data_IF_860796197512
#
_entry.id   IF_860796197512
#
_cell.length_a   1.000
_cell.length_b   1.000
_cell.length_c   1.000
_cell.angle_alpha   90.00
_cell.angle_beta   90.00
_cell.angle_gamma   90.00
#
_symmetry.space_group_name_H-M   'P 1'
#
loop_
_entity.id
_entity.type
_entity.pdbx_description
1 polymer ?
#
# COMPACT_ATOMS: atom_id res chain seq x y z
N UNK A 1 16.37 16.10 -14.13
CA UNK A 1 16.13 16.21 -15.67
C UNK A 1 15.23 16.58 -16.20
N UNK A 2 14.84 15.34 -16.13
CA UNK A 2 13.88 14.78 -17.52
C UNK A 2 12.59 15.36 -17.13
N UNK A 3 11.90 15.68 -15.79
CA UNK A 3 10.46 15.45 -15.45
C UNK A 3 10.14 17.15 -15.68
N UNK A 4 10.91 17.87 -15.36
CA UNK A 4 11.35 19.18 -15.66
C UNK A 4 11.26 19.42 -17.10
N UNK A 5 12.13 18.95 -17.88
CA UNK A 5 11.90 19.03 -18.89
C UNK A 5 10.59 18.41 -20.19
N UNK A 6 10.16 16.92 -19.46
CA UNK A 6 8.36 17.06 -20.03
C UNK A 6 7.51 18.21 -19.79
N UNK A 7 7.89 19.13 -18.56
CA UNK A 7 6.50 19.66 -17.95
C UNK A 7 7.17 20.96 -19.05
N UNK A 8 8.53 21.51 -19.02
CA UNK A 8 8.64 23.04 -20.00
C UNK A 8 8.29 22.45 -21.53
N UNK A 9 8.33 21.09 -22.13
CA UNK A 9 8.14 21.04 -23.34
C UNK A 9 6.79 20.48 -23.81
N UNK A 10 6.16 20.13 -22.76
CA UNK A 10 4.67 19.90 -23.29
C UNK A 10 4.25 18.39 -23.71
N UNK A 11 5.14 17.52 -23.17
CA UNK A 11 5.31 16.13 -23.43
C UNK A 11 4.52 15.31 -22.39
N UNK A 12 3.14 15.88 -21.97
CA UNK A 12 2.84 14.80 -21.06
C UNK A 12 2.30 13.72 -21.61
N UNK A 13 2.03 13.44 -22.44
CA UNK A 13 1.38 12.32 -23.15
C UNK A 13 2.32 11.52 -23.17
N UNK A 14 3.70 11.67 -23.33
CA UNK A 14 4.96 10.27 -23.22
C UNK A 14 4.37 9.57 -21.50
N UNK A 15 3.77 10.46 -20.73
CA UNK A 15 3.82 9.70 -19.66
C UNK A 15 2.91 8.85 -19.15
N UNK A 16 1.72 8.65 -20.25
CA UNK A 16 0.63 7.96 -20.36
C UNK A 16 1.03 6.34 -20.54
N UNK A 17 2.15 6.45 -21.94
CA UNK A 17 2.90 5.35 -22.15
C UNK A 17 2.97 4.47 -21.20
N UNK A 18 3.78 4.80 -20.24
CA UNK A 18 4.20 4.33 -19.75
C UNK A 18 3.66 4.24 -17.58
N UNK A 19 2.80 4.83 -17.71
CA UNK A 19 2.02 4.47 -16.21
C UNK A 19 2.13 3.11 -15.87
N UNK A 20 1.60 1.90 -16.65
CA UNK A 20 1.50 0.38 -15.94
C UNK A 20 2.82 -0.09 -15.80
N UNK A 21 3.94 0.71 -16.87
CA UNK A 21 5.23 -0.60 -16.59
C UNK A 21 5.88 0.71 -14.86
N UNK A 22 5.50 2.02 -15.26
CA UNK A 22 5.63 2.42 -13.36
C UNK A 22 4.98 2.45 -12.15
N UNK A 23 4.16 1.32 -12.60
CA UNK A 23 3.09 0.67 -11.55
C UNK A 23 3.94 -0.66 -11.10
N UNK A 24 4.88 -1.21 -12.26
CA UNK A 24 5.42 -2.34 -11.87
C UNK A 24 6.34 -3.16 -10.82
N UNK A 25 5.71 -3.90 -9.77
CA UNK A 25 6.35 -4.02 -8.52
C UNK A 25 7.26 -4.86 -8.63
N UNK A 26 8.66 -4.62 -7.96
CA UNK A 26 9.86 -6.00 -7.92
C UNK A 26 10.54 -5.08 -8.45
N UNK A 27 12.08 -5.65 -8.24
CA UNK A 27 13.89 -5.89 -8.17
C UNK A 27 14.35 -3.89 -9.18
N UNK A 28 13.44 -3.34 -10.02
CA UNK A 28 13.92 -2.27 -10.79
C UNK A 28 12.27 -1.75 -10.97
N UNK A 29 12.38 -0.88 -9.44
CA UNK A 29 11.44 0.55 -9.90
C UNK A 29 11.48 0.96 -11.22
N UNK A 30 11.17 1.08 -12.24
CA UNK A 30 10.69 1.96 -13.90
C UNK A 30 11.42 3.10 -13.55
N UNK A 31 12.31 3.56 -13.94
CA UNK A 31 12.57 4.94 -13.99
C UNK A 31 11.52 6.10 -13.95
N UNK A 32 10.75 5.39 -15.06
CA UNK A 32 9.27 6.00 -14.94
C UNK A 32 8.55 6.52 -13.84
N UNK A 33 8.59 5.84 -12.86
CA UNK A 33 7.58 5.72 -11.45
C UNK A 33 8.17 7.20 -11.10
N UNK A 34 9.45 7.02 -10.23
CA UNK A 34 10.15 8.43 -10.16
C UNK A 34 9.89 9.36 -10.89
N UNK A 35 9.93 9.38 -12.17
CA UNK A 35 9.90 10.78 -13.48
C UNK A 35 8.20 11.48 -13.21
N UNK A 36 7.27 10.15 -13.17
CA UNK A 36 5.92 10.09 -13.02
C UNK A 36 5.57 11.06 -11.16
N UNK A 37 5.86 10.30 -10.35
CA UNK A 37 6.00 11.15 -8.86
C UNK A 37 6.36 12.74 -8.96
N UNK A 38 7.97 12.85 -9.57
CA UNK A 38 8.06 13.91 -9.75
C UNK A 38 7.03 14.84 -10.51
N UNK A 39 6.66 14.48 -11.58
CA UNK A 39 6.29 15.43 -12.38
C UNK A 39 4.81 15.29 -11.72
N UNK A 40 3.65 14.65 -11.18
CA UNK A 40 3.01 14.66 -10.48
C UNK A 40 2.74 15.61 -9.30
N UNK A 41 3.92 16.13 -8.59
CA UNK A 41 4.33 16.57 -7.52
C UNK A 41 4.38 18.04 -8.17
N UNK A 42 5.16 18.56 -9.03
CA UNK A 42 5.29 19.74 -10.14
C UNK A 42 3.80 20.41 -10.72
N UNK A 43 2.73 18.96 -10.79
CA UNK A 43 1.42 19.37 -11.94
C UNK A 43 0.70 20.44 -11.16
N UNK A 44 0.53 21.28 -11.66
CA UNK A 44 -0.83 22.36 -11.75
C UNK A 44 -1.84 21.56 -11.00
N UNK A 45 -2.08 20.52 -11.79
CA UNK A 45 -3.89 19.28 -11.41
C UNK A 45 -3.08 17.98 -11.74
N UNK A 46 -2.94 17.42 -11.12
CA UNK A 46 -2.27 15.88 -11.08
C UNK A 46 -3.77 15.07 -11.26
N UNK A 47 -4.99 15.60 -11.48
CA UNK A 47 -5.76 14.54 -11.22
C UNK A 47 -6.06 14.29 -13.21
N UNK A 48 -5.58 14.01 -14.07
CA UNK A 48 -5.78 13.46 -14.80
C UNK A 48 -4.81 12.62 -15.26
N UNK A 49 -3.35 13.15 -14.53
CA UNK A 49 -3.18 11.47 -14.56
C UNK A 49 -3.37 10.71 -14.03
N UNK A 50 -3.93 10.97 -12.37
CA UNK A 50 -4.12 10.05 -11.54
C UNK A 50 -4.83 9.04 -12.12
N UNK A 51 -6.37 9.80 -12.87
CA UNK A 51 -7.79 8.79 -13.25
C UNK A 51 -6.72 8.19 -14.15
N UNK A 52 -5.80 8.19 -15.20
CA UNK A 52 -5.39 8.01 -15.87
C UNK A 52 -5.18 6.88 -15.75
N UNK A 53 -4.09 6.64 -14.46
CA UNK A 53 -3.11 5.73 -13.69
C UNK A 53 -4.09 4.72 -13.47
N UNK A 54 -5.24 4.61 -12.68
CA UNK A 54 -6.53 3.69 -12.43
C UNK A 54 -6.89 3.48 -13.48
N UNK A 55 -7.46 4.27 -14.38
CA UNK A 55 -8.01 3.54 -15.76
C UNK A 55 -7.07 2.19 -16.32
N UNK A 56 -5.47 2.65 -16.40
CA UNK A 56 -4.64 1.50 -16.89
C UNK A 56 -4.50 0.51 -15.83
N UNK A 57 -5.63 0.50 -14.95
CA UNK A 57 -4.95 -0.30 -13.81
C UNK A 57 -3.51 -0.09 -12.89
N UNK A 58 -2.96 1.22 -13.29
CA UNK A 58 -1.86 1.27 -12.46
C UNK A 58 -2.40 1.92 -11.12
N UNK A 59 -2.47 1.05 -10.13
CA UNK A 59 -3.02 1.60 -8.62
C UNK A 59 -2.39 1.72 -7.54
N UNK A 60 -1.30 1.63 -7.52
CA UNK A 60 -0.21 2.36 -6.81
C UNK A 60 0.38 3.30 -6.70
N UNK A 61 0.64 3.06 -8.13
CA UNK A 61 0.84 4.67 -9.14
C UNK A 61 0.29 5.83 -8.82
N UNK A 62 -1.18 5.54 -9.17
CA UNK A 62 -1.95 6.35 -8.96
C UNK A 62 -2.21 6.99 -7.26
N UNK A 63 -2.01 5.88 -6.82
CA UNK A 63 -2.15 6.35 -5.14
C UNK A 63 -1.06 6.64 -4.35
N UNK A 64 0.25 7.03 -5.46
CA UNK A 64 1.50 7.49 -4.98
C UNK A 64 1.42 8.97 -5.47
N UNK A 65 0.92 8.95 -6.50
CA UNK A 65 0.70 10.60 -6.83
C UNK A 65 -0.61 11.39 -6.10
N UNK A 66 -1.77 10.48 -5.98
CA UNK A 66 -2.78 11.26 -4.97
C UNK A 66 -1.88 11.50 -3.74
N UNK A 67 -0.78 10.62 -2.71
CA UNK A 67 -0.10 11.01 -1.59
C UNK A 67 1.02 12.45 -2.12
N UNK A 68 1.81 12.20 -2.41
CA UNK A 68 2.99 13.00 -2.62
C UNK A 68 2.20 14.67 -2.84
N UNK A 69 1.17 14.50 -3.65
CA UNK A 69 0.51 15.79 -4.38
C UNK A 69 -0.63 16.95 -3.40
N UNK A 70 -0.30 16.50 -2.04
CA UNK A 70 -0.95 16.93 -0.79
C UNK A 70 -0.60 17.77 -0.17
N UNK A 71 0.96 18.06 -0.48
CA UNK A 71 1.83 19.36 0.22
C UNK A 71 2.00 20.50 -0.50
N UNK A 72 1.15 20.17 -1.19
CA UNK A 72 1.00 21.90 -2.03
C UNK A 72 0.42 21.78 -2.98
N UNK A 73 -1.10 22.25 -2.43
CA UNK A 73 -2.14 23.46 -3.74
C UNK A 73 -3.35 23.79 -3.10
N UNK A 74 -3.47 24.52 -4.20
CA UNK A 74 -4.61 25.72 -3.74
C UNK A 74 -6.26 24.80 -3.40
N UNK A 75 -7.18 25.38 -2.60
CA UNK A 75 -8.61 25.13 -2.46
C UNK A 75 -8.92 23.91 -3.32
N UNK A 76 -9.34 24.61 -4.76
CA UNK A 76 -10.02 23.80 -5.75
C UNK A 76 -9.19 22.75 -6.19
N UNK A 77 -8.10 22.15 -6.31
CA UNK A 77 -7.70 21.20 -6.20
C UNK A 77 -7.46 20.12 -5.42
N UNK A 78 -7.55 20.68 -3.98
CA UNK A 78 -7.95 19.66 -2.69
C UNK A 78 -9.77 19.09 -2.80
N UNK A 79 -10.37 19.69 -3.37
CA UNK A 79 -11.64 19.47 -3.44
C UNK A 79 -11.72 18.20 -4.34
N UNK A 80 -11.14 18.52 -5.85
CA UNK A 80 -10.85 17.85 -6.60
C UNK A 80 -10.32 16.36 -6.18
N UNK A 81 -8.93 16.15 -5.13
CA UNK A 81 -8.89 15.53 -4.71
C UNK A 81 -9.09 14.29 -3.69
N UNK A 82 -9.76 15.28 -3.06
CA UNK A 82 -11.07 14.80 -1.78
C UNK A 82 -11.64 13.70 -2.67
N UNK A 83 -12.51 13.90 -3.31
CA UNK A 83 -13.61 13.44 -4.39
C UNK A 83 -13.13 11.86 -4.43
N UNK A 84 -11.45 11.87 -5.27
CA UNK A 84 -10.90 10.96 -6.42
C UNK A 84 -10.80 9.71 -4.62
N UNK A 85 -10.32 9.99 -3.82
CA UNK A 85 -9.71 9.37 -2.27
C UNK A 85 -10.78 8.16 -2.25
N UNK A 86 -11.80 7.86 -2.45
CA UNK A 86 -12.37 6.95 -2.47
C UNK A 86 -12.37 5.78 -3.32
N UNK A 87 -12.75 6.30 -4.85
CA UNK A 87 -11.91 5.39 -5.96
C UNK A 87 -10.40 5.04 -5.86
N UNK A 88 -9.78 5.59 -5.76
CA UNK A 88 -8.04 5.64 -5.56
C UNK A 88 -7.83 4.35 -4.51
N UNK A 89 -8.75 4.43 -3.19
CA UNK A 89 -8.99 3.62 -2.42
C UNK A 89 -9.34 2.10 -2.75
N UNK A 90 -10.39 2.12 -3.24
CA UNK A 90 -11.48 1.13 -4.01
C UNK A 90 -10.58 0.61 -5.09
N UNK A 91 -9.85 1.05 -5.94
CA UNK A 91 -8.97 0.49 -6.50
C UNK A 91 -7.67 -0.07 -6.11
N UNK A 92 -7.38 0.78 -5.40
CA UNK A 92 -5.98 0.23 -4.47
C UNK A 92 -5.69 -1.37 -3.88
N UNK A 93 -6.79 -1.47 -2.67
CA UNK A 93 -7.22 -2.49 -1.96
C UNK A 93 -8.13 -3.60 -3.43
N UNK A 94 -8.73 -3.59 -4.54
CA UNK A 94 -9.95 -4.27 -4.83
C UNK A 94 -9.07 -5.82 -5.12
N UNK A 95 -7.61 -5.76 -5.26
CA UNK A 95 -7.10 -7.11 -5.48
C UNK A 95 -7.31 -7.90 -4.56
N UNK A 96 -6.73 -7.38 -3.40
CA UNK A 96 -7.17 -7.82 -1.80
C UNK A 96 -8.47 -8.03 -1.38
N UNK A 97 -9.11 -7.34 -1.75
CA UNK A 97 -10.55 -7.93 -1.20
C UNK A 97 -11.08 -9.00 -1.90
N UNK A 98 -11.23 -8.86 -3.71
CA UNK A 98 -10.99 -10.22 -4.26
C UNK A 98 -10.63 -11.46 -3.80
N UNK A 99 -9.39 -11.24 -3.72
CA UNK A 99 -8.79 -12.72 -3.11
C UNK A 99 -9.22 -13.11 -2.09
N UNK A 100 -9.57 -12.12 -0.52
CA UNK A 100 -9.98 -12.12 0.46
C UNK A 100 -11.57 -12.79 0.20
N UNK A 101 -12.07 -12.58 -0.37
CA UNK A 101 -13.58 -13.17 -0.88
C UNK A 101 -12.91 -14.23 -1.35
N UNK A 102 -12.79 -14.64 -2.07
CA UNK A 102 -12.36 -16.20 -2.79
C UNK A 102 -11.71 -17.04 -1.63
N UNK A 103 -11.10 -16.40 -0.71
CA UNK A 103 -10.83 -17.55 0.15
C UNK A 103 -9.07 -17.90 -0.08
N UNK A 104 -8.71 -17.00 -1.15
CA UNK A 104 -7.28 -17.42 -1.38
C UNK A 104 -6.30 -16.76 -0.65
N UNK A 105 -6.38 -17.15 0.80
CA UNK A 105 -5.81 -16.72 1.81
C UNK A 105 -4.14 -16.69 1.29
N UNK A 106 -3.22 -17.29 0.99
CA UNK A 106 -1.94 -17.54 0.78
C UNK A 106 -1.31 -15.88 0.00
N UNK A 107 -2.36 -15.83 -1.11
CA UNK A 107 -2.00 -15.25 -2.42
C UNK A 107 -2.77 -13.23 -1.78
N UNK A 108 -3.44 -13.73 -0.63
CA UNK A 108 -3.95 -12.64 0.20
C UNK A 108 -2.63 -12.13 0.87
N UNK A 109 -1.88 -12.59 1.52
CA UNK A 109 -1.11 -12.79 2.34
C UNK A 109 -0.12 -11.59 1.57
N UNK A 110 0.49 -12.11 0.72
CA UNK A 110 1.33 -11.32 -0.75
C UNK A 110 1.29 -10.67 -0.81
N UNK A 111 0.14 -10.32 -1.24
CA UNK A 111 -0.92 -8.81 -2.02
C UNK A 111 -0.73 -8.25 -0.65
N UNK A 112 -1.28 -8.38 0.56
CA UNK A 112 -0.80 -7.38 2.28
C UNK A 112 0.58 -6.98 2.07
N UNK A 113 1.43 -7.56 1.98
CA UNK A 113 2.89 -7.89 1.69
C UNK A 113 3.41 -6.47 1.18
N UNK A 114 2.59 -6.91 -0.26
CA UNK A 114 2.96 -5.47 -1.54
C UNK A 114 2.50 -4.38 -0.92
N UNK A 115 1.02 -4.39 -1.19
CA UNK A 115 0.65 -3.20 -0.35
C UNK A 115 1.01 -2.45 0.62
N UNK A 116 1.94 -3.15 1.99
CA UNK A 116 2.67 -2.60 2.97
C UNK A 116 3.58 -1.83 2.42
N UNK A 117 4.38 -2.94 1.71
CA UNK A 117 5.66 -2.22 1.16
C UNK A 117 5.71 -1.17 0.43
N UNK A 118 5.16 -1.07 -0.78
CA UNK A 118 4.30 -0.02 -1.50
C UNK A 118 4.18 1.34 -0.53
N UNK A 119 3.58 1.50 0.17
CA UNK A 119 2.92 1.99 1.03
C UNK A 119 3.87 3.02 1.82
N UNK A 120 4.93 2.81 2.19
CA UNK A 120 6.19 2.95 2.71
C UNK A 120 7.26 3.48 1.71
N UNK A 121 6.94 3.35 0.40
CA UNK A 121 7.96 3.56 -0.60
C UNK A 121 9.18 2.50 -0.91
N UNK A 122 8.65 1.75 -0.79
CA UNK A 122 10.01 0.67 -0.73
C UNK A 122 9.54 -0.21 -1.57
N UNK A 123 10.31 -1.27 -2.67
CA UNK A 123 10.17 -2.45 -3.25
C UNK A 123 9.78 -3.76 -2.59
N UNK A 124 9.24 -4.40 -3.44
CA UNK A 124 8.93 -5.78 -3.24
C UNK A 124 10.54 -6.73 -2.78
N UNK A 125 10.25 -7.42 -1.95
CA UNK A 125 11.48 -7.99 -1.64
C UNK A 125 12.11 -7.18 -0.72
N UNK A 126 12.22 -5.91 -0.09
CA UNK A 126 13.08 -5.08 0.96
C UNK A 126 12.20 -5.41 2.24
N UNK A 127 12.88 -5.06 3.44
CA UNK A 127 12.58 -5.08 4.68
C UNK A 127 12.14 -4.13 4.89
N UNK A 128 10.93 -3.90 5.88
CA UNK A 128 10.37 -3.06 6.77
C UNK A 128 11.19 -2.23 7.91
N UNK A 129 11.69 -1.47 8.00
CA UNK A 129 13.04 -0.61 8.85
C UNK A 129 11.64 -0.32 9.84
N UNK A 130 12.18 -0.38 11.58
CA UNK A 130 11.24 0.38 12.77
C UNK A 130 10.34 1.71 12.23
N UNK A 131 11.45 2.38 11.48
CA UNK A 131 10.69 3.79 11.54
C UNK A 131 9.65 4.03 10.00
N UNK A 132 9.64 3.11 9.24
CA UNK A 132 8.29 2.47 8.07
C UNK A 132 7.49 2.72 8.86
N UNK A 133 7.37 1.36 10.09
CA UNK A 133 6.08 1.12 10.68
C UNK A 133 5.56 2.22 11.71
N UNK A 134 6.83 2.55 12.39
CA UNK A 134 6.40 4.26 13.59
C UNK A 134 5.18 4.91 12.61
N UNK A 135 5.61 5.14 11.46
CA UNK A 135 4.92 6.09 10.70
C UNK A 135 4.25 5.68 9.67
N UNK A 136 3.46 4.35 9.48
CA UNK A 136 2.71 3.50 8.72
C UNK A 136 1.00 4.59 8.40
N UNK A 137 0.54 4.60 7.24
CA UNK A 137 -0.27 5.22 7.59
C UNK A 137 -1.67 4.31 8.36
N UNK A 138 -2.61 5.24 9.44
CA UNK A 138 -3.10 4.46 9.82
C UNK A 138 -4.67 4.26 9.39
N UNK A 139 -5.03 5.24 7.83
CA UNK A 139 -6.05 4.75 7.03
C UNK A 139 -5.49 3.51 6.39
N UNK A 140 -4.42 3.06 5.67
CA UNK A 140 -4.36 1.71 4.92
C UNK A 140 -4.03 0.89 6.04
N UNK A 141 -4.03 1.23 7.47
CA UNK A 141 -3.75 -0.13 8.25
C UNK A 141 -5.02 -0.07 8.71
N UNK A 142 -6.08 0.57 8.85
CA UNK A 142 -7.31 0.26 9.26
C UNK A 142 -8.01 -0.27 7.93
N UNK A 143 -7.93 -0.15 6.76
CA UNK A 143 -8.26 -1.03 5.17
C UNK A 143 -7.82 -1.97 5.41
N UNK A 144 -6.72 -2.60 5.25
CA UNK A 144 -6.23 -3.63 5.43
C UNK A 144 -6.97 -4.29 6.82
N UNK A 145 -6.55 -4.24 7.49
CA UNK A 145 -7.28 -4.75 9.26
C UNK A 145 -8.65 -5.13 8.89
N UNK A 146 -9.62 -4.55 8.04
CA UNK A 146 -10.92 -4.47 8.23
C UNK A 146 -11.11 -5.48 7.10
N UNK A 147 -10.46 -5.66 6.18
CA UNK A 147 -10.69 -6.29 5.01
C UNK A 147 -10.26 -7.89 5.46
N UNK A 148 -9.52 -8.03 5.87
CA UNK A 148 -9.38 -9.56 6.51
C UNK A 148 -9.95 -9.82 7.82
N UNK A 149 -10.64 -8.99 8.71
CA UNK A 149 -10.97 -9.36 9.69
C UNK A 149 -13.02 -9.60 9.29
N UNK A 150 -13.38 -8.80 8.38
CA UNK A 150 -14.56 -8.85 7.32
C UNK A 150 -14.09 -10.38 6.69
N UNK A 151 -13.75 -10.90 5.89
CA UNK A 151 -13.40 -12.02 5.07
C UNK A 151 -13.15 -13.01 5.58
N UNK A 152 -12.26 -13.22 6.99
CA UNK A 152 -12.06 -14.08 7.88
C UNK A 152 -12.93 -14.42 9.02
N UNK A 153 -14.62 -13.48 9.23
CA UNK A 153 -15.56 -13.99 10.18
C UNK A 153 -14.60 -13.19 11.12
N UNK A 154 -13.20 -12.25 11.66
CA UNK A 154 -13.15 -12.14 12.72
C UNK A 154 -11.84 -12.58 13.17
N UNK A 155 -11.10 -14.27 12.00
CA UNK A 155 -10.31 -15.14 12.58
C UNK A 155 -8.71 -14.25 12.52
N UNK A 156 -8.71 -13.33 10.80
CA UNK A 156 -7.53 -12.82 10.81
C UNK A 156 -7.78 -11.34 10.70
N UNK A 157 -6.68 -11.05 11.06
CA UNK A 157 -6.41 -9.31 10.95
C UNK A 157 -5.26 -8.82 12.32
N UNK A 158 -4.92 -7.73 11.70
CA UNK A 158 -3.83 -6.90 12.80
C UNK A 158 -4.50 -6.63 13.97
N UNK A 159 -5.64 -6.08 13.77
CA UNK A 159 -6.34 -5.84 15.40
C UNK A 159 -6.94 -7.24 16.32
N UNK A 160 -6.49 -8.16 15.72
CA UNK A 160 -7.03 -10.12 16.06
C UNK A 160 -6.07 -10.23 16.80
N UNK A 161 -4.62 -10.20 16.12
CA UNK A 161 -3.24 -10.36 16.65
C UNK A 161 -2.81 -9.81 17.68
N UNK A 162 -3.31 -8.16 18.00
CA UNK A 162 -2.81 -7.04 18.43
C UNK A 162 -4.25 -7.95 19.91
N UNK A 163 -5.09 -8.18 19.83
CA UNK A 163 -6.36 -9.04 20.97
C UNK A 163 -5.34 -9.89 21.46
N UNK A 164 -5.13 -10.77 20.57
CA UNK A 164 -4.31 -12.28 21.27
C UNK A 164 -3.16 -12.34 22.25
N UNK A 165 -2.57 -10.83 21.53
CA UNK A 165 -1.48 -10.63 22.49
C UNK A 165 -1.45 -9.81 23.47
N UNK A 166 -2.79 -9.21 23.68
CA UNK A 166 -3.01 -8.93 25.14
C UNK A 166 -2.27 -8.10 25.71
N UNK A 167 -2.31 -7.77 27.13
CA UNK A 167 -1.25 -6.66 27.37
C UNK A 167 0.22 -6.81 27.59
N UNK A 168 0.75 -8.15 27.54
CA UNK A 168 1.85 -8.65 27.14
C UNK A 168 2.21 -8.55 25.47
N UNK A 169 1.94 -7.58 24.99
CA UNK A 169 2.67 -7.42 23.77
C UNK A 169 4.37 -7.76 23.34
N UNK A 170 4.80 -8.30 22.52
CA UNK A 170 6.02 -8.64 22.95
C UNK A 170 7.00 -7.15 21.87
N UNK A 171 7.53 -6.74 22.74
CA UNK A 171 8.06 -5.81 22.68
C UNK A 171 9.95 -6.32 22.51
N UNK A 172 9.78 -7.26 22.10
CA UNK A 172 11.35 -8.15 22.25
C UNK A 172 11.25 -9.43 21.93
N UNK A 173 12.01 -10.00 21.39
CA UNK A 173 12.61 -11.71 20.86
C UNK A 173 12.42 -12.31 22.10
N UNK A 174 11.50 -12.95 22.89
CA UNK A 174 11.87 -13.53 24.00
C UNK A 174 10.06 -14.66 24.98
N UNK A 175 9.96 -14.82 25.43
CA UNK A 175 9.27 -15.80 26.14
C UNK A 175 7.60 -15.40 26.02
N UNK A 176 7.77 -13.97 26.03
CA UNK A 176 6.19 -13.03 25.59
C UNK A 176 6.01 -13.59 23.70
N UNK A 177 6.98 -13.29 22.71
CA UNK A 177 7.18 -13.67 22.31
C UNK A 177 6.52 -15.02 21.30
N UNK A 178 7.24 -16.20 21.68
CA UNK A 178 7.19 -17.58 21.77
C UNK A 178 5.40 -17.30 21.97
N UNK A 179 5.08 -17.68 23.27
CA UNK A 179 3.48 -17.58 23.81
C UNK A 179 2.91 -16.76 22.30
N UNK A 180 3.08 -15.47 22.19
CA UNK A 180 2.53 -15.07 20.86
C UNK A 180 2.29 -15.70 19.62
N UNK A 181 3.64 -15.93 19.10
CA UNK A 181 3.73 -17.26 17.83
C UNK A 181 2.81 -18.16 18.02
N UNK A 182 2.87 -19.41 19.32
CA UNK A 182 1.63 -20.36 19.42
C UNK A 182 0.45 -19.68 19.57
N UNK A 183 0.25 -18.86 19.77
CA UNK A 183 -1.05 -18.57 20.16
C UNK A 183 -1.89 -18.07 18.87
N UNK A 184 -1.16 -17.48 17.96
CA UNK A 184 -1.13 -17.01 16.57
C UNK A 184 -1.28 -18.62 15.33
N UNK A 185 -0.59 -19.38 15.58
CA UNK A 185 -0.49 -20.38 15.12
C UNK A 185 0.22 -20.64 14.03
N UNK A 186 1.87 -19.78 14.59
CA UNK A 186 2.85 -19.36 13.61
C UNK A 186 3.81 -20.49 14.08
N UNK A 187 4.21 -21.14 15.17
CA UNK A 187 4.73 -21.75 15.91
C UNK A 187 3.99 -23.41 16.28
N UNK A 188 4.35 -24.46 15.93
CA UNK A 188 3.47 -25.30 16.20
C UNK A 188 3.95 -25.80 17.77
N UNK A 189 3.63 -25.87 19.05
CA UNK A 189 3.45 -26.13 20.34
C UNK A 189 4.55 -27.78 20.37
N UNK A 190 5.85 -28.10 20.02
CA UNK A 190 5.96 -29.01 20.39
C UNK A 190 5.84 -30.21 21.57
N UNK A 191 5.53 -30.06 22.64
CA UNK A 191 5.15 -30.55 23.32
C UNK A 191 3.67 -31.03 23.54
N UNK A 192 2.82 -31.36 22.68
CA UNK A 192 1.57 -32.06 22.79
C UNK A 192 1.49 -33.64 21.54
N UNK A 193 2.77 -33.54 21.41
CA UNK A 193 3.00 -35.43 20.31
C UNK A 193 3.60 -35.90 21.14
N UNK A 194 2.69 -36.53 22.69
CA UNK A 194 3.14 -37.78 22.97
C UNK A 194 1.50 -38.16 23.95
#
# INVERSE_FOLDING_TARGET
>A
MAARQIKETDQEVLLYEFLKDADADGENQSWWRQTILLYAAQAKDPTVLIEAAMAQGANNLAYACYQETKRTLNPAIVQKLEALKPKVQVSRYGELERLLKAGEWEAADKETYRLMITTVNKEEGQWFDPEDLENFPCEDLRTIDRLWVEASNGHFGFSVQKRLAGMRSPMSLGKDWDRFCVKVGWQINKQKNT
#
